data_IF_406502733697
#
_entry.id   IF_406502733697
#
_cell.length_a   1.000
_cell.length_b   1.000
_cell.length_c   1.000
_cell.angle_alpha   90.00
_cell.angle_beta   90.00
_cell.angle_gamma   90.00
#
_symmetry.space_group_name_H-M   'P 1'
#
loop_
_entity.id
_entity.type
_entity.pdbx_description
1 polymer ?
#
# COMPACT_ATOMS: atom_id res chain seq x y z
N UNK A 1 36.84 1.64 -19.69
CA UNK A 1 36.47 -0.03 -20.30
C UNK A 1 35.16 0.27 -21.03
N UNK A 2 35.03 0.85 -21.74
CA UNK A 2 33.76 1.13 -22.63
C UNK A 2 33.24 -0.24 -23.33
N UNK A 3 32.43 -0.98 -22.48
CA UNK A 3 31.68 -2.16 -23.85
C UNK A 3 30.87 -1.95 -24.90
N UNK A 4 31.56 -1.48 -25.81
CA UNK A 4 30.63 -1.72 -26.85
C UNK A 4 30.66 -2.16 -27.86
N UNK A 5 29.92 -3.51 -27.79
CA UNK A 5 29.71 -4.43 -28.71
C UNK A 5 27.89 -5.20 -28.30
N UNK A 6 27.30 -5.24 -29.34
CA UNK A 6 25.69 -5.72 -29.80
C UNK A 6 26.21 -7.26 -30.05
N UNK A 7 25.55 -8.11 -29.21
CA UNK A 7 25.37 -9.44 -29.58
C UNK A 7 24.13 -9.42 -29.20
N UNK A 8 23.32 -9.80 -30.70
CA UNK A 8 22.09 -10.38 -30.76
C UNK A 8 22.24 -12.13 -30.12
N UNK A 9 21.76 -12.32 -28.60
CA UNK A 9 22.44 -13.64 -28.53
C UNK A 9 23.88 -13.96 -28.01
N UNK A 10 24.25 -14.88 -27.45
CA UNK A 10 23.02 -15.54 -25.80
C UNK A 10 24.05 -15.55 -24.83
N UNK A 11 23.47 -14.90 -24.14
CA UNK A 11 23.99 -15.08 -22.22
C UNK A 11 22.96 -15.76 -21.64
N UNK A 12 23.32 -16.71 -21.09
CA UNK A 12 22.18 -17.82 -20.24
C UNK A 12 22.68 -17.99 -18.72
N UNK A 13 22.06 -18.02 -18.22
CA UNK A 13 21.60 -19.61 -18.13
C UNK A 13 20.33 -19.75 -18.61
N UNK A 14 19.63 -18.76 -19.19
CA UNK A 14 18.43 -18.64 -20.37
C UNK A 14 18.39 -17.70 -21.17
N UNK A 15 18.63 -16.49 -20.29
CA UNK A 15 17.98 -15.39 -21.85
C UNK A 15 18.44 -14.07 -21.11
N UNK A 16 19.62 -14.06 -20.25
CA UNK A 16 20.31 -12.65 -20.01
C UNK A 16 21.57 -12.35 -21.66
N UNK A 17 22.54 -11.49 -21.28
CA UNK A 17 23.44 -10.34 -22.05
C UNK A 17 24.54 -11.01 -21.39
N UNK A 18 24.23 -10.63 -19.94
CA UNK A 18 25.54 -10.80 -19.07
C UNK A 18 24.95 -11.80 -17.92
N UNK A 19 26.28 -12.75 -17.39
CA UNK A 19 26.17 -13.35 -16.09
C UNK A 19 27.39 -13.20 -15.49
N UNK A 20 27.28 -12.97 -14.03
CA UNK A 20 28.43 -13.07 -13.08
C UNK A 20 28.54 -13.72 -12.29
N UNK A 21 28.90 -14.66 -12.15
CA UNK A 21 28.76 -16.03 -10.80
C UNK A 21 30.18 -16.39 -10.36
N UNK A 22 30.09 -16.17 -8.94
CA UNK A 22 31.48 -17.30 -8.15
C UNK A 22 30.81 -18.46 -7.64
N UNK A 23 31.65 -19.06 -8.22
CA UNK A 23 31.52 -20.74 -8.02
C UNK A 23 31.84 -21.21 -7.08
N UNK A 24 32.38 -20.56 -6.23
CA UNK A 24 32.90 -21.09 -4.55
C UNK A 24 31.63 -21.40 -3.75
N UNK A 25 31.71 -22.49 -2.90
CA UNK A 25 30.86 -23.23 -2.17
C UNK A 25 31.43 -22.58 -0.46
N UNK A 26 32.29 -21.96 -0.54
CA UNK A 26 32.79 -21.15 0.61
C UNK A 26 32.32 -20.03 1.30
N UNK A 27 32.34 -19.78 2.72
CA UNK A 27 31.63 -18.63 3.17
C UNK A 27 31.66 -16.92 2.65
N UNK A 28 32.74 -16.75 1.64
CA UNK A 28 32.70 -15.53 1.03
C UNK A 28 33.09 -15.35 -0.37
N UNK A 29 32.28 -16.58 -1.00
CA UNK A 29 31.85 -16.11 -2.57
C UNK A 29 31.43 -14.96 -3.00
N UNK A 30 31.92 -14.10 -3.07
CA UNK A 30 31.20 -12.32 -3.36
C UNK A 30 31.33 -12.29 -5.26
N UNK A 31 30.24 -11.38 -5.67
CA UNK A 31 30.45 -11.81 -6.85
C UNK A 31 30.28 -10.51 -8.09
N UNK A 32 29.54 -9.69 -7.22
CA UNK A 32 29.94 -8.42 -8.09
C UNK A 32 30.01 -7.07 -6.93
N UNK A 33 30.99 -6.51 -7.05
CA UNK A 33 31.02 -4.81 -5.95
C UNK A 33 30.92 -3.62 -7.60
N UNK A 34 29.77 -3.02 -7.42
CA UNK A 34 30.10 -1.82 -8.06
C UNK A 34 30.51 -0.67 -7.07
N UNK A 35 31.11 0.19 -7.89
CA UNK A 35 31.94 1.27 -7.74
C UNK A 35 32.18 2.56 -8.51
N UNK A 36 31.83 3.35 -7.52
CA UNK A 36 32.28 4.60 -8.34
C UNK A 36 32.99 5.43 -7.49
N UNK A 37 33.87 6.66 -8.15
CA UNK A 37 35.31 7.39 -7.55
C UNK A 37 35.10 8.48 -6.67
N UNK A 38 33.64 9.10 -6.55
CA UNK A 38 33.51 10.03 -5.43
C UNK A 38 33.30 8.99 -4.02
N UNK A 39 33.93 9.61 -2.87
CA UNK A 39 33.36 8.98 -1.39
C UNK A 39 32.05 9.69 -1.08
N UNK A 40 30.95 10.11 -1.59
CA UNK A 40 30.19 10.69 -1.40
C UNK A 40 29.09 10.69 -2.84
N UNK A 41 28.36 9.34 -3.33
CA UNK A 41 27.72 9.56 -4.66
C UNK A 41 26.35 10.67 -4.28
N UNK A 42 25.98 11.42 -4.90
CA UNK A 42 25.22 12.26 -5.19
C UNK A 42 24.16 11.91 -5.75
N UNK A 43 22.78 12.65 -6.23
CA UNK A 43 21.87 12.35 -7.28
C UNK A 43 21.67 11.81 -8.86
N UNK A 44 23.62 12.30 -9.00
CA UNK A 44 23.93 11.95 -10.46
C UNK A 44 24.93 10.75 -10.78
N UNK A 45 24.76 10.65 -9.43
CA UNK A 45 25.97 8.94 -9.42
C UNK A 45 25.15 8.22 -9.11
N UNK A 46 24.45 7.15 -10.79
CA UNK A 46 24.09 5.73 -10.77
C UNK A 46 25.32 4.58 -10.29
N UNK A 47 24.77 3.97 -10.11
CA UNK A 47 25.18 2.61 -9.63
C UNK A 47 25.01 1.59 -11.22
N UNK A 48 23.89 1.82 -10.95
CA UNK A 48 22.59 1.07 -12.05
C UNK A 48 21.94 1.58 -12.57
N UNK A 49 21.61 2.08 -13.96
CA UNK A 49 20.28 2.63 -14.68
C UNK A 49 19.69 1.76 -15.42
N UNK A 50 18.43 1.86 -15.51
CA UNK A 50 17.50 0.88 -16.02
C UNK A 50 16.77 1.84 -17.10
N UNK A 51 16.53 1.37 -18.65
CA UNK A 51 16.53 2.48 -19.65
C UNK A 51 15.59 1.23 -20.69
N UNK A 52 14.32 2.53 -20.88
CA UNK A 52 13.43 1.84 -21.74
C UNK A 52 13.64 2.76 -23.47
N UNK A 53 13.93 2.03 -24.27
CA UNK A 53 14.53 3.01 -25.02
C UNK A 53 15.65 4.18 -24.70
N UNK A 54 15.65 5.17 -25.18
CA UNK A 54 16.51 6.50 -24.79
C UNK A 54 16.34 6.79 -23.17
N UNK A 55 14.81 6.35 -22.59
CA UNK A 55 14.30 7.19 -21.13
C UNK A 55 14.90 6.37 -20.08
N UNK A 56 15.21 6.57 -19.25
CA UNK A 56 15.76 6.42 -17.88
C UNK A 56 14.36 5.79 -17.25
N UNK A 57 14.16 4.81 -16.72
CA UNK A 57 12.62 4.08 -16.06
C UNK A 57 12.98 3.84 -15.00
N UNK A 58 14.36 3.73 -14.45
CA UNK A 58 14.64 3.84 -13.00
C UNK A 58 16.62 3.74 -12.59
N UNK A 59 16.73 3.92 -11.21
CA UNK A 59 18.29 3.71 -10.87
C UNK A 59 17.95 3.34 -9.84
N UNK A 60 19.50 2.66 -9.32
CA UNK A 60 20.21 2.55 -7.91
C UNK A 60 21.27 3.74 -8.52
N UNK A 61 21.24 4.69 -7.36
CA UNK A 61 21.55 6.16 -7.42
C UNK A 61 22.10 6.53 -5.89
N UNK A 62 22.76 7.35 -5.95
CA UNK A 62 23.36 8.35 -4.99
C UNK A 62 22.64 9.36 -4.47
N UNK A 63 22.81 9.44 -2.94
CA UNK A 63 21.56 10.57 -2.63
C UNK A 63 22.12 11.57 -1.41
N UNK A 64 23.96 11.37 -1.62
CA UNK A 64 24.26 12.21 -0.89
C UNK A 64 24.60 11.72 0.61
N UNK A 65 26.02 11.72 1.45
CA UNK A 65 25.94 10.97 2.58
C UNK A 65 26.10 9.41 2.55
N UNK A 66 26.95 9.01 1.28
CA UNK A 66 27.23 7.63 1.78
C UNK A 66 25.72 6.85 1.75
N UNK A 67 24.69 7.11 1.00
CA UNK A 67 23.40 6.32 0.85
C UNK A 67 23.24 6.20 -0.25
N UNK A 68 22.41 5.00 -1.25
CA UNK A 68 21.79 4.62 -2.08
C UNK A 68 20.77 5.02 -1.84
N UNK A 69 19.99 4.99 -3.29
CA UNK A 69 18.49 4.92 -3.61
C UNK A 69 17.76 4.18 -4.74
N UNK A 70 16.67 3.50 -4.47
CA UNK A 70 16.17 2.96 -6.04
C UNK A 70 14.85 4.10 -6.21
N UNK A 71 15.41 4.21 -7.58
CA UNK A 71 14.34 5.51 -8.63
C UNK A 71 13.16 4.31 -9.36
N UNK A 72 11.93 5.04 -8.89
CA UNK A 72 11.25 4.78 -10.05
C UNK A 72 9.69 5.63 -10.25
N UNK A 73 9.38 5.20 -11.10
CA UNK A 73 7.87 6.00 -11.46
C UNK A 73 7.01 5.25 -10.64
N UNK A 74 7.28 4.27 -9.60
CA UNK A 74 6.78 3.70 -8.64
C UNK A 74 7.11 3.64 -7.23
N UNK A 75 6.23 3.45 -5.95
CA UNK A 75 7.03 3.58 -4.96
C UNK A 75 6.07 2.73 -3.64
N UNK A 76 5.23 1.78 -4.21
CA UNK A 76 4.90 0.61 -3.09
C UNK A 76 5.43 -0.28 -3.04
N UNK A 77 5.58 -0.91 -2.11
CA UNK A 77 5.82 -2.55 -1.58
C UNK A 77 4.67 -3.41 -1.55
N UNK A 78 4.82 -4.39 -2.47
CA UNK A 78 3.95 -5.46 -2.48
C UNK A 78 4.68 -7.39 -1.91
N UNK A 79 3.50 -7.67 -2.12
CA UNK A 79 3.66 -9.28 -1.45
C UNK A 79 2.66 -9.89 -2.54
N UNK A 80 3.05 -10.90 -3.52
CA UNK A 80 2.00 -12.17 -3.76
C UNK A 80 1.30 -12.79 -2.88
N UNK A 81 -0.16 -12.67 -2.86
CA UNK A 81 -1.02 -13.04 -2.22
C UNK A 81 -1.91 -14.20 -3.16
N UNK A 82 -1.66 -15.71 -2.50
CA UNK A 82 -3.08 -16.53 -3.16
C UNK A 82 -4.24 -15.89 -3.00
N UNK A 83 -5.37 -16.51 -4.29
CA UNK A 83 -6.45 -16.12 -4.50
C UNK A 83 -7.24 -17.00 -3.27
N UNK A 84 -8.77 -16.57 -3.00
CA UNK A 84 -9.16 -17.65 -2.07
C UNK A 84 -10.37 -17.98 -3.06
N UNK A 85 -10.36 -17.85 -4.25
CA UNK A 85 -11.04 -18.32 -5.09
C UNK A 85 -10.36 -18.22 -6.43
N UNK A 86 -9.70 -19.20 -6.99
CA UNK A 86 -8.72 -19.30 -8.51
C UNK A 86 -9.56 -18.38 -9.73
N UNK A 87 -10.84 -18.44 -9.48
CA UNK A 87 -11.77 -18.10 -10.96
C UNK A 87 -12.52 -16.72 -11.08
N UNK A 88 -11.92 -15.81 -9.35
CA UNK A 88 -11.98 -14.56 -9.24
C UNK A 88 -11.27 -13.80 -10.27
N UNK A 89 -12.39 -12.72 -10.88
CA UNK A 89 -11.63 -11.60 -11.54
C UNK A 89 -11.05 -10.90 -10.54
N UNK A 90 -9.96 -10.26 -10.18
CA UNK A 90 -9.47 -9.24 -9.49
C UNK A 90 -8.44 -8.06 -10.38
N UNK A 91 -8.93 -7.08 -9.67
CA UNK A 91 -7.51 -6.37 -11.19
C UNK A 91 -7.16 -5.14 -10.95
N UNK A 92 -5.68 -4.62 -10.68
CA UNK A 92 -5.20 -3.29 -10.12
C UNK A 92 -6.20 -2.04 -10.06
N UNK A 93 -5.75 -1.55 -8.46
CA UNK A 93 -6.62 -0.47 -8.07
C UNK A 93 -8.10 -1.03 -7.37
N UNK A 94 -8.13 -2.54 -7.47
CA UNK A 94 -9.29 -2.63 -6.47
C UNK A 94 -8.96 -2.94 -5.12
N UNK A 95 -9.53 -2.72 -4.01
CA UNK A 95 -10.01 -3.60 -2.57
C UNK A 95 -10.26 -5.15 -2.32
N UNK A 96 -9.58 -5.92 -1.91
CA UNK A 96 -9.89 -7.32 -1.20
C UNK A 96 -9.33 -7.39 0.14
N UNK A 97 -10.17 -8.23 0.45
CA UNK A 97 -10.44 -8.57 2.02
C UNK A 97 -9.45 -9.69 1.81
N UNK A 98 -8.53 -9.77 3.35
CA UNK A 98 -7.48 -10.83 3.46
C UNK A 98 -8.27 -11.68 4.68
N UNK A 99 -8.27 -13.28 4.13
CA UNK A 99 -8.97 -14.45 4.83
C UNK A 99 -7.53 -15.28 5.09
N UNK A 100 -6.97 -15.24 6.59
CA UNK A 100 -6.03 -16.19 6.25
C UNK A 100 -4.94 -16.40 5.43
N UNK A 101 -4.45 -14.92 4.88
CA UNK A 101 -3.36 -15.18 3.97
C UNK A 101 -4.07 -15.52 2.71
N UNK A 102 -5.21 -15.35 2.01
CA UNK A 102 -5.88 -15.37 0.74
C UNK A 102 -6.56 -14.13 0.50
N UNK A 103 -6.58 -13.62 -0.48
CA UNK A 103 -7.32 -12.35 -0.92
C UNK A 103 -8.92 -12.74 -1.62
N UNK A 104 -9.70 -12.05 -1.55
CA UNK A 104 -10.73 -11.65 -2.44
C UNK A 104 -11.61 -10.83 -2.56
N UNK A 105 -12.15 -10.22 -3.55
CA UNK A 105 -13.20 -8.86 -3.17
C UNK A 105 -14.44 -8.91 -1.95
N UNK A 106 -14.67 -10.18 -1.47
CA UNK A 106 -15.23 -10.12 0.28
C UNK A 106 -14.55 -9.60 0.59
N UNK A 107 -14.99 -8.11 1.53
CA UNK A 107 -14.15 -7.50 2.53
C UNK A 107 -15.56 -7.62 3.99
N UNK A 108 -15.98 -8.30 4.01
CA UNK A 108 -16.85 -8.29 5.28
C UNK A 108 -16.33 -9.69 6.36
N UNK A 109 -15.42 -9.02 7.35
CA UNK A 109 -15.08 -10.11 8.20
C UNK A 109 -13.64 -10.26 7.78
N UNK A 110 -13.20 -9.59 6.91
CA UNK A 110 -11.73 -9.92 6.62
C UNK A 110 -10.88 -9.69 7.88
N UNK A 111 -9.97 -10.01 8.08
CA UNK A 111 -8.83 -9.69 8.94
C UNK A 111 -8.04 -8.91 9.07
N UNK A 112 -8.04 -8.39 7.15
CA UNK A 112 -7.45 -6.86 7.06
C UNK A 112 -8.08 -6.45 5.24
N UNK A 113 -8.11 -5.50 5.35
CA UNK A 113 -8.67 -4.83 3.88
C UNK A 113 -7.21 -3.94 3.18
N UNK A 114 -7.04 -4.58 1.73
CA UNK A 114 -5.70 -4.34 1.04
C UNK A 114 -6.15 -3.79 -0.30
N UNK A 115 -5.09 -3.05 -1.04
CA UNK A 115 -5.70 -2.92 -2.06
C UNK A 115 -4.47 -3.96 -2.93
N UNK A 116 -5.24 -3.78 -4.60
CA UNK A 116 -4.03 -4.72 -5.66
C UNK A 116 -3.46 -3.52 -6.37
N UNK A 117 -2.15 -3.47 -6.23
CA UNK A 117 -1.33 -3.00 -7.39
C UNK A 117 -0.88 -3.52 -8.34
N UNK A 118 0.00 -3.26 -9.26
CA UNK A 118 0.33 -3.81 -10.62
C UNK A 118 2.16 -3.06 -11.06
N UNK A 119 2.38 -2.22 -10.13
CA UNK A 119 3.64 -1.96 -10.23
C UNK A 119 4.14 -0.94 -8.79
N UNK A 120 4.41 -2.42 -8.16
CA UNK A 120 5.78 -2.08 -7.25
C UNK A 120 6.71 -2.14 -7.61
N UNK A 121 7.76 -0.72 -6.89
CA UNK A 121 8.91 -0.89 -6.96
C UNK A 121 9.45 -2.00 -6.37
N UNK A 122 9.05 -2.56 -5.02
CA UNK A 122 9.95 -3.88 -4.82
C UNK A 122 8.45 -4.79 -4.95
N UNK A 123 8.57 -6.21 -5.04
CA UNK A 123 7.68 -7.07 -5.43
C UNK A 123 8.39 -8.33 -4.57
N UNK A 124 7.78 -9.06 -3.08
CA UNK A 124 7.99 -10.24 -2.41
C UNK A 124 7.14 -11.38 -2.77
N UNK A 125 7.34 -12.83 -2.07
CA UNK A 125 6.84 -13.71 -2.16
C UNK A 125 6.39 -14.18 -3.48
N UNK A 126 7.34 -13.50 -4.45
CA UNK A 126 6.63 -14.54 -6.55
C UNK A 126 6.39 -15.68 -6.36
N UNK A 127 5.40 -16.49 -6.54
CA UNK A 127 5.23 -17.73 -7.08
C UNK A 127 6.04 -18.64 -8.21
N UNK A 128 6.04 -19.22 -8.67
CA UNK A 128 6.29 -20.18 -9.84
C UNK A 128 5.99 -19.12 -10.85
N UNK A 129 6.77 -19.13 -11.70
CA UNK A 129 5.65 -18.11 -13.20
C UNK A 129 4.28 -18.77 -13.84
N UNK A 130 4.63 -20.10 -13.58
CA UNK A 130 3.28 -20.75 -13.76
C UNK A 130 1.73 -20.66 -12.88
N UNK A 131 2.63 -20.63 -11.63
CA UNK A 131 1.09 -20.07 -10.73
C UNK A 131 0.92 -18.82 -10.74
N UNK A 132 1.36 -18.10 -10.90
CA UNK A 132 1.04 -16.56 -11.03
C UNK A 132 0.33 -15.60 -11.17
N UNK A 133 -1.11 -16.69 -12.35
CA UNK A 133 -2.64 -16.48 -12.16
C UNK A 133 -3.13 -16.73 -10.94
N UNK A 134 -2.64 -17.49 -10.10
CA UNK A 134 -3.64 -17.88 -8.57
C UNK A 134 -3.13 -16.96 -7.70
N UNK A 135 -2.58 -15.76 -8.11
CA UNK A 135 -1.57 -14.57 -7.37
C UNK A 135 -2.71 -13.55 -7.50
N UNK A 136 -2.75 -12.47 -6.27
CA UNK A 136 -2.22 -11.33 -6.75
C UNK A 136 -0.99 -10.33 -6.07
N UNK A 137 -0.94 -9.13 -6.82
CA UNK A 137 0.32 -8.11 -6.16
C UNK A 137 -0.27 -7.43 -4.66
N UNK A 138 -0.76 -7.65 -3.80
CA UNK A 138 -0.82 -6.38 -2.62
C UNK A 138 -0.41 -5.95 -2.26
N UNK A 139 -0.46 -4.78 -2.25
CA UNK A 139 0.25 -3.63 -1.79
C UNK A 139 0.53 -3.70 -0.17
N UNK A 140 1.53 -3.45 0.62
CA UNK A 140 1.76 -3.16 1.76
C UNK A 140 1.86 -2.29 2.89
N UNK A 141 2.84 -0.71 1.71
CA UNK A 141 2.80 0.27 1.58
C UNK A 141 3.08 1.07 0.68
N UNK A 142 3.19 2.21 1.01
CA UNK A 142 3.16 3.33 -0.40
C UNK A 142 2.24 3.68 -0.99
N UNK A 143 1.90 4.46 -1.68
CA UNK A 143 1.32 5.11 -2.58
C UNK A 143 0.38 4.22 -3.98
N UNK A 144 -0.43 4.21 -3.96
CA UNK A 144 -1.40 3.16 -4.35
C UNK A 144 -2.72 3.68 -5.70
N UNK A 145 -2.32 4.02 -6.71
CA UNK A 145 -3.98 4.06 -7.38
C UNK A 145 -5.23 3.04 -7.76
N UNK A 146 -5.97 3.41 -6.34
CA UNK A 146 -7.19 2.96 -5.84
C UNK A 146 -8.15 3.24 -6.52
N UNK A 147 -9.32 2.50 -7.53
CA UNK A 147 -10.49 2.79 -8.04
C UNK A 147 -11.79 2.95 -7.12
N UNK A 148 -11.74 4.38 -6.82
CA UNK A 148 -12.82 4.84 -5.72
C UNK A 148 -13.76 5.61 -7.10
N UNK A 149 -15.17 5.03 -6.14
CA UNK A 149 -16.47 6.03 -6.61
C UNK A 149 -17.11 6.72 -5.83
N UNK A 150 -17.51 7.37 -6.68
CA UNK A 150 -18.08 8.89 -5.99
C UNK A 150 -17.27 9.80 -5.88
N UNK A 151 -17.49 11.29 -5.77
CA UNK A 151 -16.39 11.99 -5.03
C UNK A 151 -15.38 12.20 -3.87
N UNK A 152 -14.29 12.56 -3.82
CA UNK A 152 -12.72 12.33 -3.20
C UNK A 152 -12.42 13.84 -2.94
N UNK A 153 -12.51 13.83 -1.86
CA UNK A 153 -11.82 15.02 -0.94
C UNK A 153 -9.89 14.48 -0.18
N UNK A 154 -9.24 14.78 -0.85
CA UNK A 154 -7.93 15.24 -0.44
C UNK A 154 -8.08 14.92 1.63
N UNK A 155 -7.61 13.79 2.02
CA UNK A 155 -7.75 13.10 3.02
C UNK A 155 -8.72 12.65 3.56
N UNK A 156 -9.26 12.51 2.84
CA UNK A 156 -10.86 11.44 3.27
C UNK A 156 -9.60 9.94 3.19
N UNK A 157 -10.82 8.88 4.06
CA UNK A 157 -10.27 7.55 4.29
C UNK A 157 -11.11 6.89 3.30
N UNK A 158 -10.04 6.04 2.41
CA UNK A 158 -10.48 4.86 1.37
C UNK A 158 -11.36 3.46 2.10
N UNK A 159 -12.21 3.46 1.96
CA UNK A 159 -13.09 1.68 1.98
C UNK A 159 -13.48 1.34 1.48
N UNK A 160 -13.44 -0.04 1.55
CA UNK A 160 -14.47 -0.87 0.54
C UNK A 160 -15.93 -0.35 0.30
N UNK A 161 -16.27 -0.27 -0.71
CA UNK A 161 -17.95 0.31 -0.95
C UNK A 161 -18.89 -0.63 -0.08
N UNK A 162 -18.49 -2.06 -0.20
CA UNK A 162 -19.83 -2.90 0.99
C UNK A 162 -20.47 -3.71 -0.86
N UNK A 163 -20.09 -3.73 -1.89
CA UNK A 163 -20.62 -4.28 -2.71
C UNK A 163 -20.05 -5.99 -3.79
N UNK A 164 -19.21 -6.09 -2.93
CA UNK A 164 -17.57 -6.88 -2.95
C UNK A 164 -17.22 -6.65 -4.39
N UNK A 165 -17.40 -5.67 -4.64
CA UNK A 165 -17.18 -5.49 -6.64
C UNK A 165 -15.82 -4.65 -6.54
N UNK A 166 -14.63 -4.88 -5.50
CA UNK A 166 -13.18 -4.01 -5.88
C UNK A 166 -13.46 -3.02 -5.40
N UNK A 167 -14.57 -2.18 -5.20
CA UNK A 167 -14.20 -0.11 -5.47
C UNK A 167 -13.83 0.01 -4.06
N UNK A 168 -13.20 1.25 -3.95
CA UNK A 168 -13.36 2.28 -2.95
C UNK A 168 -14.70 2.79 -3.13
N UNK A 169 -15.12 3.55 -1.63
CA UNK A 169 -15.68 5.01 -1.37
C UNK A 169 -14.74 5.58 -0.52
N UNK A 170 -15.04 6.89 -0.63
CA UNK A 170 -14.02 8.01 -0.08
C UNK A 170 -14.89 8.07 1.19
N UNK A 171 -14.41 8.49 2.67
CA UNK A 171 -15.44 8.97 3.90
C UNK A 171 -14.44 10.12 4.29
N UNK A 172 -15.15 11.14 4.67
CA UNK A 172 -14.56 12.14 5.46
C UNK A 172 -13.95 11.62 7.19
N UNK A 173 -13.48 11.99 7.71
CA UNK A 173 -12.71 11.78 8.96
C UNK A 173 -13.67 11.81 9.76
N UNK A 174 -14.64 13.16 9.44
CA UNK A 174 -15.51 13.32 10.90
C UNK A 174 -16.43 12.73 10.87
N UNK A 175 -17.08 12.01 9.37
CA UNK A 175 -18.16 11.06 9.12
C UNK A 175 -18.03 9.56 9.42
N UNK A 176 -16.74 9.29 9.24
CA UNK A 176 -16.28 7.69 9.52
C UNK A 176 -17.10 7.05 11.03
N UNK A 177 -17.62 5.98 10.65
CA UNK A 177 -18.55 4.89 11.72
C UNK A 177 -17.02 4.30 12.49
N UNK A 178 -17.86 4.11 13.74
CA UNK A 178 -16.61 3.28 14.42
C UNK A 178 -16.45 1.89 13.77
N UNK A 179 -17.35 0.72 13.17
CA UNK A 179 -17.54 -0.04 12.65
C UNK A 179 -16.50 -0.05 11.03
N UNK A 180 -16.08 1.28 10.42
CA UNK A 180 -16.06 1.16 9.40
C UNK A 180 -14.09 1.55 9.71
N UNK A 181 -13.77 1.85 10.58
CA UNK A 181 -12.02 1.95 10.98
C UNK A 181 -11.37 0.56 10.71
N UNK A 182 -12.08 -0.45 10.95
CA UNK A 182 -11.57 -1.94 10.44
C UNK A 182 -11.31 -1.97 9.07
N UNK A 183 -11.88 -1.26 8.39
CA UNK A 183 -12.27 -1.32 6.75
C UNK A 183 -11.50 -0.57 6.03
N UNK A 184 -10.32 0.69 6.66
CA UNK A 184 -9.68 1.60 6.40
C UNK A 184 -8.42 1.14 6.06
N UNK A 185 -8.41 1.34 4.72
CA UNK A 185 -7.23 0.45 3.29
C UNK A 185 -6.18 1.47 3.43
N UNK A 186 -6.65 3.44 3.29
CA UNK A 186 -5.67 4.27 3.14
C UNK A 186 -6.26 5.31 3.59
N UNK A 187 -5.43 6.76 2.83
CA UNK A 187 -5.87 7.99 3.10
C UNK A 187 -5.68 8.78 1.57
N UNK A 188 -6.69 9.09 1.62
CA UNK A 188 -6.54 10.12 -0.32
C UNK A 188 -5.49 11.03 -0.07
N UNK A 189 -4.52 10.98 -1.33
CA UNK A 189 -3.96 12.29 -0.90
C UNK A 189 -3.88 13.23 -2.36
N UNK A 190 -5.32 12.93 -2.78
CA UNK A 190 -5.89 14.04 -3.98
C UNK A 190 -7.48 14.11 -4.02
N UNK A 191 -8.02 15.10 -4.63
CA UNK A 191 -9.35 15.71 -4.67
C UNK A 191 -9.78 15.25 -6.11
N UNK A 192 -11.39 14.72 -6.02
CA UNK A 192 -11.72 14.40 -6.78
C UNK A 192 -13.43 15.35 -7.37
N UNK A 193 -14.02 15.67 -8.11
CA UNK A 193 -15.35 15.97 -7.90
C UNK A 193 -16.19 14.81 -9.07
N UNK A 194 -15.57 13.68 -9.65
CA UNK A 194 -15.97 12.61 -10.59
C UNK A 194 -16.85 12.25 -9.66
N UNK A 195 -18.11 11.97 -10.02
CA UNK A 195 -18.86 10.59 -9.42
C UNK A 195 -18.55 9.40 -9.76
N UNK A 196 -18.23 9.16 -11.13
CA UNK A 196 -17.92 7.60 -11.74
C UNK A 196 -16.70 7.46 -10.46
N UNK A 197 -16.17 5.64 -11.06
CA UNK A 197 -15.01 5.24 -10.63
C UNK A 197 -13.78 5.44 -11.36
N UNK A 198 -12.81 6.38 -10.79
CA UNK A 198 -11.43 6.95 -11.03
C UNK A 198 -10.86 6.02 -10.29
N UNK A 199 -9.58 6.09 -10.60
CA UNK A 199 -8.48 6.30 -10.12
C UNK A 199 -7.87 7.11 -8.66
N UNK A 200 -7.58 6.93 -7.97
CA UNK A 200 -7.86 8.03 -6.59
C UNK A 200 -6.30 7.67 -5.99
N UNK A 201 -5.37 8.75 -5.87
CA UNK A 201 -3.51 8.05 -5.12
C UNK A 201 -3.79 8.13 -3.64
N UNK A 202 -3.67 7.17 -3.30
CA UNK A 202 -3.63 6.56 -2.08
C UNK A 202 -2.63 5.84 -1.01
N UNK A 203 -2.08 6.40 -0.34
CA UNK A 203 -1.16 6.38 0.93
C UNK A 203 -1.86 5.35 1.48
N UNK A 204 -0.87 3.83 1.84
CA UNK A 204 -1.25 3.13 2.19
C UNK A 204 -0.17 2.37 3.43
N UNK A 205 -0.58 1.64 4.32
CA UNK A 205 0.41 1.19 5.08
C UNK A 205 0.31 1.21 6.77
N UNK A 206 1.48 1.05 7.27
CA UNK A 206 1.12 0.88 8.71
C UNK A 206 0.90 1.86 9.74
N UNK A 207 0.76 3.19 9.35
CA UNK A 207 0.18 4.50 9.99
C UNK A 207 -1.41 4.94 9.57
N UNK A 208 -2.03 4.09 8.69
CA UNK A 208 -3.12 4.14 8.36
C UNK A 208 -4.10 4.07 9.36
N UNK A 209 -3.46 2.41 10.02
CA UNK A 209 -4.06 2.05 11.03
C UNK A 209 -4.17 2.87 12.94
N UNK A 210 -2.83 3.63 12.98
CA UNK A 210 -2.95 4.38 14.13
C UNK A 210 -3.81 5.42 14.17
N UNK A 211 -3.85 5.98 13.10
CA UNK A 211 -4.53 7.29 13.35
C UNK A 211 -5.87 6.99 13.78
N UNK A 212 -6.45 6.27 13.16
CA UNK A 212 -7.99 5.74 13.07
C UNK A 212 -7.96 5.35 14.91
N UNK A 213 -7.61 4.22 15.08
CA UNK A 213 -7.18 4.48 16.82
C UNK A 213 -7.26 5.42 17.53
N UNK A 214 -6.15 6.22 17.13
CA UNK A 214 -6.26 7.72 18.20
C UNK A 214 -7.92 8.44 17.55
N UNK A 215 -8.11 8.93 16.96
CA UNK A 215 -9.53 9.31 16.38
C UNK A 215 -10.25 8.51 17.32
N UNK A 216 -10.77 7.13 17.05
CA UNK A 216 -11.72 6.50 18.03
C UNK A 216 -11.64 6.87 19.04
N UNK A 217 -10.16 6.69 19.94
CA UNK A 217 -10.41 6.37 21.44
C UNK A 217 -10.66 8.09 21.45
N UNK A 218 -10.54 9.02 20.91
CA UNK A 218 -10.75 10.26 20.98
C UNK A 218 -12.37 10.50 21.42
N UNK A 219 -12.88 9.74 20.05
CA UNK A 219 -14.46 10.31 19.96
C UNK A 219 -14.89 9.49 21.53
N UNK A 220 -14.19 8.27 21.59
CA UNK A 220 -15.21 7.53 22.65
C UNK A 220 -14.74 8.51 24.53
N UNK A 221 -13.64 9.46 24.44
CA UNK A 221 -13.01 10.06 25.31
C UNK A 221 -14.53 11.51 25.60
N UNK A 222 -14.38 11.81 24.35
CA UNK A 222 -15.70 12.99 24.07
C UNK A 222 -17.11 12.04 24.74
N UNK A 223 -17.36 11.48 23.80
CA UNK A 223 -18.97 10.55 24.52
C UNK A 223 -19.14 9.98 26.22
N UNK A 224 -17.40 9.98 26.30
CA UNK A 224 -17.80 9.37 28.00
C UNK A 224 -17.44 11.02 28.58
N UNK A 225 -17.25 11.63 28.34
CA UNK A 225 -17.46 13.43 28.83
C UNK A 225 -18.66 13.79 28.69
N UNK A 226 -19.38 13.87 27.61
CA UNK A 226 -20.60 14.22 27.82
C UNK A 226 -21.94 12.83 28.26
N UNK A 227 -21.69 11.82 28.38
CA UNK A 227 -22.17 11.09 29.30
C UNK A 227 -22.34 11.51 30.57
N UNK A 228 -21.07 12.10 30.93
CA UNK A 228 -21.07 12.07 32.86
C UNK A 228 -21.45 13.44 32.75
N UNK A 229 -21.58 14.68 31.51
CA UNK A 229 -22.19 15.77 32.18
C UNK A 229 -24.03 15.74 31.94
N UNK A 230 -24.49 14.67 31.13
CA UNK A 230 -25.61 14.10 31.10
C UNK A 230 -26.07 13.61 32.37
N UNK A 231 -25.53 12.16 32.74
CA UNK A 231 -25.78 11.98 34.21
C UNK A 231 -26.14 12.81 35.19
N UNK A 232 -25.32 13.73 35.56
CA UNK A 232 -24.88 14.93 36.38
C UNK A 232 -26.03 16.18 35.75
N UNK A 233 -26.84 16.41 34.76
CA UNK A 233 -28.10 17.06 34.60
C UNK A 233 -28.75 16.73 34.70
N UNK A 234 -29.58 15.13 35.07
CA UNK A 234 -30.18 14.42 34.99
C UNK A 234 -30.48 14.30 36.51
N UNK A 235 -29.25 14.13 37.41
CA UNK A 235 -29.19 14.51 38.71
C UNK A 235 -29.93 15.36 39.49
N UNK A 236 -29.49 16.63 38.86
CA UNK A 236 -29.93 17.90 39.17
C UNK A 236 -31.02 17.85 39.12
N UNK A 237 -31.89 17.32 37.96
CA UNK A 237 -33.09 17.53 37.62
C UNK A 237 -34.38 16.58 38.54
N UNK A 238 -33.41 15.94 38.82
CA UNK A 238 -34.30 14.77 39.54
C UNK A 238 -34.16 15.49 41.25
N UNK A 239 -33.35 15.94 41.20
CA UNK A 239 -33.20 16.53 42.95
C UNK A 239 -34.28 17.88 42.67
N UNK A 240 -34.32 18.54 41.88
CA UNK A 240 -35.13 19.57 41.65
C UNK A 240 -36.63 19.27 41.10
N UNK A 241 -36.99 18.10 40.76
CA UNK A 241 -38.21 17.68 40.76
C UNK A 241 -39.17 17.24 41.50
N UNK A 242 -38.38 16.96 42.89
CA UNK A 242 -38.81 16.10 44.10
C UNK A 242 -40.28 15.12 43.89
N UNK A 243 -39.80 14.18 43.24
CA UNK A 243 -40.90 13.19 42.66
C UNK A 243 -40.62 12.57 44.13
N UNK A 244 -41.33 12.38 45.25
CA UNK A 244 -41.18 11.54 46.71
C UNK A 244 -42.15 10.70 45.55
N UNK A 245 -41.41 9.50 45.43
CA UNK A 245 -42.16 8.16 45.04
C UNK A 245 -42.80 7.62 46.52
N UNK A 246 -43.39 7.62 46.93
CA UNK A 246 -44.47 6.95 47.87
C UNK A 246 -44.88 5.72 47.29
#
# INVERSE_FOLDING_TARGET
MHVRGTKNGAASMANHIAVIENTSSGGSADVLALKIGTISPGGGCNFITFKSGDRDIGAIEGTGNNNIRLRSGSGDYAEYLPRLNDSEVIEPGELVGVFGGKVTKYTQGADQVMAITNQPIVLGNAPQKQEQHLYEQVAFLGQVPIKVRGSVQSGDYIIPSGFNDGMGIAVSPHEIAANQFALIVGRAWETSEQEGVKPINVVVGLNSNSHWLSSLLQKMQIQQSEIKILKKQIQELKSSTGVSVS
#
